data_IF_627679210764
#
_entry.id   IF_627679210764
#
_cell.length_a   1.000
_cell.length_b   1.000
_cell.length_c   1.000
_cell.angle_alpha   90.00
_cell.angle_beta   90.00
_cell.angle_gamma   90.00
#
_symmetry.space_group_name_H-M   'P 1'
#
loop_
_entity.id
_entity.type
_entity.pdbx_description
1 polymer ?
#
# COMPACT_ATOMS: atom_id res chain seq x y z
N UNK A 1 -0.71 -14.95 -25.58
CA UNK A 1 -0.02 -13.11 -25.76
C UNK A 1 0.64 -13.39 -24.72
N UNK A 2 2.09 -13.03 -25.29
CA UNK A 2 2.76 -12.42 -24.22
C UNK A 2 3.01 -11.50 -23.12
N UNK A 3 2.83 -12.06 -22.04
CA UNK A 3 3.06 -10.39 -20.85
C UNK A 3 4.45 -9.73 -20.90
N UNK A 4 4.63 -9.40 -22.04
CA UNK A 4 6.07 -8.32 -22.40
C UNK A 4 5.61 -7.03 -21.24
N UNK A 5 5.72 -7.30 -19.89
CA UNK A 5 5.39 -6.44 -18.61
C UNK A 5 6.46 -6.54 -17.74
N UNK A 6 8.16 -6.80 -17.82
CA UNK A 6 8.79 -6.78 -17.08
C UNK A 6 9.15 -5.69 -17.58
N UNK A 7 8.68 -4.28 -16.36
CA UNK A 7 9.00 -3.12 -16.24
C UNK A 7 10.60 -3.72 -15.47
N UNK A 8 11.45 -3.46 -16.39
CA UNK A 8 12.79 -2.99 -16.19
C UNK A 8 12.85 -1.87 -15.64
N UNK A 9 12.82 -1.63 -13.77
CA UNK A 9 13.81 -0.60 -13.47
C UNK A 9 15.06 -0.96 -14.37
N UNK A 10 15.85 0.55 -14.84
CA UNK A 10 17.06 0.33 -14.36
C UNK A 10 17.67 0.29 -12.98
N UNK A 11 18.83 -0.48 -13.02
CA UNK A 11 19.19 -0.94 -11.51
C UNK A 11 19.17 -0.14 -10.24
N UNK A 12 18.01 0.01 -9.48
CA UNK A 12 17.57 0.73 -8.70
C UNK A 12 19.06 1.95 -8.46
N UNK A 13 19.40 3.25 -7.86
CA UNK A 13 20.51 3.81 -7.67
C UNK A 13 20.60 3.58 -6.15
N UNK A 14 21.64 3.49 -5.83
CA UNK A 14 22.43 3.12 -4.44
C UNK A 14 21.45 4.26 -3.49
N UNK A 15 20.22 3.68 -3.04
CA UNK A 15 19.17 4.82 -2.03
C UNK A 15 17.67 4.97 -2.48
N UNK A 16 17.94 4.69 -3.71
CA UNK A 16 16.97 4.22 -4.40
C UNK A 16 15.19 3.32 -3.68
N UNK A 17 14.39 4.24 -3.38
CA UNK A 17 13.04 4.04 -2.53
C UNK A 17 12.35 2.98 -3.32
N UNK A 18 13.26 2.03 -3.71
CA UNK A 18 12.38 0.90 -4.73
C UNK A 18 10.87 0.46 -3.85
N UNK A 19 9.57 1.02 -4.97
CA UNK A 19 8.67 0.38 -4.11
C UNK A 19 8.53 -1.16 -3.63
N UNK A 20 8.12 -1.43 -2.19
CA UNK A 20 8.01 -2.64 -1.98
C UNK A 20 7.30 -3.66 -2.95
N UNK A 21 7.10 -5.04 -3.47
CA UNK A 21 6.68 -5.52 -4.17
C UNK A 21 6.01 -6.32 -4.15
N UNK A 22 5.13 -7.03 -4.20
CA UNK A 22 4.48 -8.17 -3.58
C UNK A 22 3.92 -9.39 -4.39
N UNK A 23 4.36 -10.31 -5.13
CA UNK A 23 3.19 -11.04 -5.97
C UNK A 23 2.26 -11.89 -5.13
N UNK A 24 0.79 -11.82 -5.57
CA UNK A 24 -0.32 -11.98 -4.79
C UNK A 24 -0.62 -13.33 -5.84
N UNK A 25 -1.42 -14.48 -5.12
CA UNK A 25 -2.10 -15.34 -5.66
C UNK A 25 -3.35 -15.41 -5.53
N UNK A 26 -4.39 -14.44 -6.46
CA UNK A 26 -5.48 -14.41 -6.82
C UNK A 26 -6.25 -14.73 -7.88
N UNK A 27 -7.00 -16.59 -7.32
CA UNK A 27 -7.75 -17.15 -8.39
C UNK A 27 -7.04 -17.24 -9.69
N UNK A 28 -7.78 -16.96 -10.89
CA UNK A 28 -6.89 -17.17 -11.98
C UNK A 28 -6.18 -15.93 -12.35
N UNK A 29 -5.73 -14.65 -11.70
CA UNK A 29 -5.14 -13.43 -12.09
C UNK A 29 -4.11 -13.43 -11.19
N UNK A 30 -2.93 -12.90 -12.30
CA UNK A 30 -1.83 -12.54 -11.72
C UNK A 30 -1.68 -11.53 -11.48
N UNK A 31 -1.28 -11.01 -10.01
CA UNK A 31 -1.67 -9.91 -9.38
C UNK A 31 -0.18 -9.45 -8.57
N UNK A 32 -0.01 -8.13 -8.84
CA UNK A 32 1.25 -7.26 -8.06
C UNK A 32 0.77 -6.42 -7.46
N UNK A 33 1.07 -5.92 -6.00
CA UNK A 33 1.25 -5.00 -4.99
C UNK A 33 1.93 -4.54 -5.17
N UNK A 34 2.42 -2.97 -5.50
CA UNK A 34 3.60 -2.25 -5.36
C UNK A 34 3.62 -1.23 -4.47
N UNK A 35 3.73 -0.33 -3.77
CA UNK A 35 3.80 0.24 -2.47
C UNK A 35 4.15 1.93 -3.16
N UNK A 36 3.47 2.36 -3.07
CA UNK A 36 3.84 4.17 -3.62
C UNK A 36 4.46 4.61 -2.00
N UNK A 37 5.18 3.80 -0.90
CA UNK A 37 5.41 4.38 0.32
C UNK A 37 4.98 5.10 1.22
N UNK A 38 4.68 5.47 2.54
CA UNK A 38 3.99 6.35 3.41
C UNK A 38 3.63 7.76 3.54
N UNK A 39 2.15 7.56 4.03
CA UNK A 39 1.94 9.20 3.62
C UNK A 39 1.25 9.00 5.16
N UNK A 40 1.54 9.75 6.04
CA UNK A 40 0.81 10.61 7.10
C UNK A 40 -0.21 11.43 6.91
N UNK A 41 -1.48 11.34 7.81
CA UNK A 41 -2.69 12.28 7.22
C UNK A 41 -2.61 12.59 8.64
N UNK A 42 -3.45 14.21 8.86
CA UNK A 42 -3.64 14.32 10.40
C UNK A 42 -4.78 13.68 11.01
N UNK A 43 -4.47 13.44 12.08
CA UNK A 43 -5.52 12.09 12.78
C UNK A 43 -6.80 12.96 13.19
N UNK A 44 -6.91 13.98 13.33
CA UNK A 44 -7.98 14.67 13.27
C UNK A 44 -9.20 14.66 12.20
N UNK A 45 -8.58 14.26 10.63
CA UNK A 45 -9.12 13.74 9.37
C UNK A 45 -9.78 13.01 9.43
N UNK A 46 -8.65 11.60 9.88
CA UNK A 46 -9.02 10.57 9.42
C UNK A 46 -10.77 9.94 10.15
N UNK A 47 -11.86 9.55 9.53
CA UNK A 47 -12.85 8.82 9.62
C UNK A 47 -13.65 9.99 10.33
N UNK A 48 -13.67 11.43 9.46
CA UNK A 48 -14.44 12.20 10.03
C UNK A 48 -16.06 12.17 10.09
N UNK A 49 -16.56 10.98 9.76
CA UNK A 49 -17.91 10.25 9.88
C UNK A 49 -17.93 9.49 11.31
N UNK A 50 -17.11 9.46 11.61
CA UNK A 50 -17.23 8.39 13.10
C UNK A 50 -17.08 9.37 14.20
N UNK A 51 -18.01 8.87 15.78
CA UNK A 51 -17.61 9.50 16.74
C UNK A 51 -16.57 10.01 17.02
N UNK A 52 -15.43 11.08 18.17
CA UNK A 52 -14.36 10.88 18.47
C UNK A 52 -14.11 10.29 19.06
N UNK A 53 -14.43 8.95 20.07
CA UNK A 53 -14.38 8.26 21.02
C UNK A 53 -13.90 7.00 19.79
N UNK A 54 -14.44 6.48 19.13
CA UNK A 54 -13.95 5.72 18.01
C UNK A 54 -12.82 5.98 16.79
N UNK A 55 -13.08 7.54 16.80
CA UNK A 55 -11.56 7.96 15.98
C UNK A 55 -10.54 7.54 17.13
N UNK A 56 -10.64 8.17 17.99
CA UNK A 56 -9.29 8.04 19.41
C UNK A 56 -8.46 6.46 19.40
N UNK A 57 -9.28 6.08 19.13
CA UNK A 57 -9.06 4.25 19.61
C UNK A 57 -8.59 3.62 18.09
N UNK A 58 -8.75 4.62 17.01
CA UNK A 58 -8.27 3.75 15.54
C UNK A 58 -9.52 3.06 15.02
N UNK A 59 -10.41 3.07 15.72
CA UNK A 59 -11.47 1.79 15.90
C UNK A 59 -11.23 0.10 15.56
N UNK A 60 -11.75 -0.51 15.46
CA UNK A 60 -11.28 -2.10 16.33
C UNK A 60 -10.11 -2.43 15.14
N UNK A 61 -9.67 -1.51 13.86
CA UNK A 61 -8.91 -2.30 12.98
C UNK A 61 -7.83 -1.49 13.28
N UNK A 62 -7.28 -1.54 14.61
CA UNK A 62 -5.82 -0.81 15.20
C UNK A 62 -4.81 -2.36 15.68
N UNK A 63 -4.92 -3.33 14.81
CA UNK A 63 -4.42 -4.76 15.18
C UNK A 63 -4.50 -5.34 13.50
N UNK A 64 -3.69 -4.48 13.36
CA UNK A 64 -2.66 -5.19 11.71
C UNK A 64 -0.85 -4.38 12.47
#
# INVERSE_FOLDING_TARGET
MSMDNTSYPGRPEPGELVPLRYALDIGEVDVTAVSDGMRALPGAMLGHNAGPAVRADGGDHGRI
#
